data_IF_361609670781
#
_entry.id   IF_361609670781
#
_cell.length_a   1.000
_cell.length_b   1.000
_cell.length_c   1.000
_cell.angle_alpha   90.00
_cell.angle_beta   90.00
_cell.angle_gamma   90.00
#
_symmetry.space_group_name_H-M   'P 1'
#
loop_
_entity.id
_entity.type
_entity.pdbx_description
1 polymer ?
#
# COMPACT_ATOMS: atom_id res chain seq x y z
N UNK A 1 13.98 -5.93 -13.45
CA UNK A 1 14.15 -6.95 -12.40
C UNK A 1 13.26 -8.51 -13.30
N UNK A 2 12.88 -8.03 -14.90
CA UNK A 2 12.64 -9.30 -15.62
C UNK A 2 13.65 -9.37 -16.71
N UNK A 3 14.70 -10.07 -16.98
CA UNK A 3 15.67 -10.32 -18.04
C UNK A 3 14.24 -10.86 -18.84
N UNK A 4 14.24 -11.02 -20.23
CA UNK A 4 13.84 -10.97 -21.25
C UNK A 4 11.68 -10.88 -20.98
N UNK A 5 12.01 -9.87 -20.81
CA UNK A 5 10.35 -9.06 -20.54
C UNK A 5 9.48 -9.42 -21.92
N UNK A 6 8.57 -9.88 -22.21
CA UNK A 6 7.82 -10.18 -23.11
C UNK A 6 6.40 -9.30 -23.15
N UNK A 7 5.96 -8.24 -23.17
CA UNK A 7 5.03 -7.23 -23.45
C UNK A 7 3.83 -7.74 -23.07
N UNK A 8 3.09 -7.31 -21.77
CA UNK A 8 1.63 -8.34 -21.40
C UNK A 8 0.64 -7.21 -22.06
N UNK A 9 -0.36 -7.90 -22.40
CA UNK A 9 -1.87 -7.11 -22.22
C UNK A 9 -1.69 -5.91 -21.37
N UNK A 10 -2.32 -4.64 -21.96
CA UNK A 10 -1.90 -3.02 -20.99
C UNK A 10 -2.53 -3.08 -20.21
N UNK A 11 -4.12 -3.85 -19.93
CA UNK A 11 -5.00 -3.82 -18.72
C UNK A 11 -4.51 -4.34 -17.66
N UNK A 12 -3.78 -5.33 -18.22
CA UNK A 12 -3.05 -6.44 -16.63
C UNK A 12 -1.52 -5.98 -16.66
N UNK A 13 -0.71 -4.85 -17.56
CA UNK A 13 0.35 -4.07 -17.29
C UNK A 13 0.00 -3.15 -16.01
N UNK A 14 -1.35 -2.30 -16.40
CA UNK A 14 -1.97 -1.49 -15.36
C UNK A 14 -2.02 -1.75 -14.09
N UNK A 15 -3.04 -3.11 -13.76
CA UNK A 15 -3.34 -3.73 -12.70
C UNK A 15 -1.73 -4.00 -11.94
N UNK A 16 -1.03 -4.97 -12.42
CA UNK A 16 0.21 -5.23 -11.51
C UNK A 16 0.43 -4.33 -11.12
N UNK A 17 1.17 -2.75 -11.77
CA UNK A 17 1.64 -1.74 -11.46
C UNK A 17 0.85 -1.14 -10.58
N UNK A 18 -0.28 -0.98 -10.33
CA UNK A 18 -1.15 -0.84 -9.41
C UNK A 18 -0.96 -1.34 -8.11
N UNK A 19 -0.85 -2.66 -8.04
CA UNK A 19 -0.53 -3.82 -6.86
C UNK A 19 0.79 -3.60 -6.50
N UNK A 20 1.66 -3.70 -7.96
CA UNK A 20 3.32 -3.34 -6.62
C UNK A 20 3.20 -1.79 -5.99
N UNK A 21 2.46 -0.68 -6.76
CA UNK A 21 2.90 0.89 -6.14
C UNK A 21 2.04 0.48 -4.68
N UNK A 22 1.16 -0.15 -4.69
CA UNK A 22 0.34 -0.35 -3.25
C UNK A 22 1.43 -1.45 -2.20
N UNK A 23 1.75 -2.29 -2.39
CA UNK A 23 3.09 -2.86 -1.73
C UNK A 23 3.74 -1.99 -1.11
N UNK A 24 4.77 -1.55 -2.28
CA UNK A 24 5.75 -1.09 -1.84
C UNK A 24 5.65 0.06 -0.96
N UNK A 25 4.36 1.12 -1.43
CA UNK A 25 3.70 1.75 -0.22
C UNK A 25 3.73 1.52 1.47
N UNK A 26 3.11 0.14 1.60
CA UNK A 26 2.96 -0.58 2.48
C UNK A 26 3.70 -1.15 3.07
N UNK A 27 5.32 -1.55 2.33
CA UNK A 27 6.04 -1.67 2.91
C UNK A 27 7.02 -0.55 3.47
N UNK A 28 7.31 0.73 2.80
CA UNK A 28 7.87 1.43 2.90
C UNK A 28 6.86 2.21 4.29
N UNK A 29 6.27 2.90 4.23
CA UNK A 29 5.21 3.51 4.42
C UNK A 29 4.85 2.90 6.28
N UNK A 30 4.10 1.98 5.82
CA UNK A 30 3.80 1.16 7.29
C UNK A 30 4.43 0.31 7.57
N UNK A 31 6.07 -0.17 7.62
CA UNK A 31 6.71 -1.20 7.76
C UNK A 31 6.41 -2.21 7.27
N UNK A 32 5.48 -2.95 6.70
CA UNK A 32 4.36 -4.11 6.56
C UNK A 32 5.32 -5.10 6.70
N UNK A 33 6.27 -5.22 6.20
CA UNK A 33 7.35 -6.85 6.96
C UNK A 33 7.75 -6.52 8.17
N UNK A 34 7.49 -5.65 8.77
CA UNK A 34 8.67 -6.27 10.68
C UNK A 34 7.03 -6.12 11.59
N UNK A 35 7.56 -7.83 11.59
CA UNK A 35 6.10 -8.08 12.64
C UNK A 35 6.69 -8.74 14.18
N UNK A 36 6.45 -7.90 15.21
CA UNK A 36 7.17 -8.40 16.54
C UNK A 36 5.94 -9.13 17.32
N UNK A 37 4.96 -9.67 16.77
CA UNK A 37 3.90 -10.22 17.47
C UNK A 37 4.10 -11.56 17.90
N UNK A 38 3.51 -12.04 19.37
CA UNK A 38 4.49 -13.27 19.45
C UNK A 38 3.05 -14.26 19.45
N UNK A 39 1.49 -14.16 19.18
CA UNK A 39 0.79 -14.71 19.02
C UNK A 39 0.21 -14.55 17.23
N UNK A 40 -0.73 -15.48 16.91
CA UNK A 40 -1.32 -15.09 15.39
C UNK A 40 -2.49 -14.39 15.31
N UNK A 41 -3.05 -13.99 16.60
CA UNK A 41 -3.96 -13.13 16.92
C UNK A 41 -3.41 -11.87 16.85
N UNK A 42 -2.20 -11.70 17.46
CA UNK A 42 -1.65 -10.40 17.23
C UNK A 42 -1.35 -10.04 15.70
N UNK A 43 -0.58 -10.89 15.24
CA UNK A 43 -0.32 -10.61 13.76
C UNK A 43 -1.23 -10.61 12.79
N UNK A 44 -2.74 -11.34 12.97
CA UNK A 44 -3.76 -10.36 11.91
C UNK A 44 -3.95 -8.97 12.90
N UNK A 45 -4.34 -8.85 13.92
CA UNK A 45 -4.93 -7.45 14.45
C UNK A 45 -3.62 -6.46 13.61
N UNK A 46 -2.69 -6.95 13.79
CA UNK A 46 -1.31 -5.74 13.30
C UNK A 46 -1.18 -5.55 11.69
N UNK A 47 -1.78 -6.55 10.60
CA UNK A 47 -1.55 -6.84 9.63
C UNK A 47 -3.49 -6.00 9.19
N UNK A 48 -4.24 -6.26 9.81
CA UNK A 48 -5.17 -5.22 9.27
C UNK A 48 -5.35 -3.97 9.98
N UNK A 49 -4.63 -3.53 10.91
CA UNK A 49 -4.53 -2.34 11.44
C UNK A 49 -3.46 -1.56 10.37
N UNK A 50 -2.82 -1.67 9.65
CA UNK A 50 -1.57 -1.18 8.92
C UNK A 50 -2.36 -1.35 7.70
N UNK A 51 -2.98 -2.23 7.10
CA UNK A 51 -4.01 -2.15 5.69
C UNK A 51 -5.21 -0.98 5.87
N UNK A 52 -6.23 -0.92 7.36
CA UNK A 52 -6.96 0.09 7.57
C UNK A 52 -6.33 1.55 7.03
N UNK A 53 -5.16 1.69 8.23
CA UNK A 53 -4.55 2.98 8.09
C UNK A 53 -3.94 3.85 6.80
N UNK A 54 -3.31 2.51 5.77
CA UNK A 54 -3.73 3.11 4.70
C UNK A 54 -5.25 3.34 4.11
N UNK A 55 -5.98 2.18 4.09
CA UNK A 55 -7.31 3.38 3.31
C UNK A 55 -7.51 4.19 4.14
N UNK A 56 -7.56 5.08 5.31
CA UNK A 56 -7.84 6.21 5.99
C UNK A 56 -6.87 7.39 5.94
N UNK A 57 -5.63 7.07 5.66
CA UNK A 57 -4.67 7.65 4.47
C UNK A 57 -5.11 8.36 3.33
N UNK A 58 -5.77 7.42 2.29
CA UNK A 58 -6.26 7.23 1.11
C UNK A 58 -7.39 8.43 1.13
N UNK A 59 -8.04 7.87 2.00
CA UNK A 59 -9.63 8.46 2.26
C UNK A 59 -9.12 10.00 2.47
N UNK A 60 -8.53 10.02 3.26
CA UNK A 60 -8.70 11.52 3.74
C UNK A 60 -7.78 12.53 2.36
N UNK A 61 -6.64 11.83 2.51
CA UNK A 61 -6.25 12.37 0.87
C UNK A 61 -6.64 12.80 -0.27
N UNK A 62 -8.27 12.01 -0.49
CA UNK A 62 -9.25 12.45 -1.92
C UNK A 62 -10.39 12.88 -1.38
N UNK A 63 -10.77 12.78 -0.17
CA UNK A 63 -12.32 13.51 0.17
C UNK A 63 -11.91 14.73 1.16
N UNK A 64 -11.07 15.09 1.69
CA UNK A 64 -10.84 15.90 2.47
C UNK A 64 -9.82 17.29 1.62
N UNK A 65 -8.68 16.62 0.88
CA UNK A 65 -7.62 17.77 0.54
C UNK A 65 -7.83 17.64 -0.91
N UNK A 66 -8.32 16.58 -1.53
CA UNK A 66 -8.52 16.54 -3.10
C UNK A 66 -7.16 16.56 -3.51
N UNK A 67 -6.48 15.56 -3.16
CA UNK A 67 -4.88 15.31 -3.17
C UNK A 67 -5.03 13.71 -3.99
N UNK A 68 -4.03 13.37 -4.38
CA UNK A 68 -3.69 12.38 -5.17
C UNK A 68 -3.57 10.86 -4.09
N UNK A 69 -4.67 9.87 -4.36
CA UNK A 69 -4.19 9.04 -3.36
C UNK A 69 -3.20 7.96 -3.23
N UNK A 70 -1.80 8.10 -3.83
CA UNK A 70 -1.07 7.52 -3.73
C UNK A 70 -0.23 8.74 -3.09
N UNK A 71 -0.10 9.66 -2.88
CA UNK A 71 0.49 10.36 -1.89
C UNK A 71 0.56 10.43 -0.74
N UNK A 72 0.82 9.19 0.20
CA UNK A 72 0.83 8.73 1.76
C UNK A 72 1.89 9.35 2.61
N UNK A 73 2.74 9.78 1.97
CA UNK A 73 4.40 10.83 2.36
C UNK A 73 3.28 12.36 2.50
N UNK A 74 2.39 12.67 2.59
CA UNK A 74 1.74 13.90 3.43
C UNK A 74 1.75 14.52 4.82
N UNK A 75 1.94 15.33 5.15
CA UNK A 75 1.37 16.11 6.42
C UNK A 75 0.00 16.29 6.26
N UNK A 76 -1.11 15.35 7.19
CA UNK A 76 -2.05 15.32 7.96
C UNK A 76 -1.99 17.30 8.56
N UNK A 77 -1.40 17.53 9.34
CA UNK A 77 -1.50 18.67 10.00
C UNK A 77 -0.69 19.76 9.16
#
# INVERSE_FOLDING_TARGET
NQKDYKPQFYLFKKQRKRIETLFSQLCDQFMMRRNYAKTFEGFKTRLLAKITALTVVQFINKEYFNRNINNLKVSII
#
